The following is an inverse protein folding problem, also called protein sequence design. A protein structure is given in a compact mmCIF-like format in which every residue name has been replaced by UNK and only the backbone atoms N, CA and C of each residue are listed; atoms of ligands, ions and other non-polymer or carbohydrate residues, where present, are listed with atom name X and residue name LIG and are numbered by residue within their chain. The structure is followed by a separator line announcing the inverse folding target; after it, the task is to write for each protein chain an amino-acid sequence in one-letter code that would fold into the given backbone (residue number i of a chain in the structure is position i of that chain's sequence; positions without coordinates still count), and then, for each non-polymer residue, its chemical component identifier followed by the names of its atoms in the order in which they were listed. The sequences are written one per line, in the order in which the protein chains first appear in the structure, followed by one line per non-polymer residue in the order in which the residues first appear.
data_IF_304832589559
#
_entry.id   IF_304832589559
#
_cell.length_a   1.000
_cell.length_b   1.000
_cell.length_c   1.000
_cell.angle_alpha   90.00
_cell.angle_beta   90.00
_cell.angle_gamma   90.00
#
_symmetry.space_group_name_H-M   'P 1'
#
loop_
_entity.id
_entity.type
_entity.pdbx_description
1 polymer ?
#
# COMPACT_ATOMS: atom_id res chain seq x y z
N UNK A 1 -22.90 -57.77 37.38
CA UNK A 1 -22.71 -56.48 36.61
C UNK A 1 -21.52 -56.17 36.46
N UNK A 2 -20.57 -55.62 37.76
CA UNK A 2 -19.31 -55.33 37.71
C UNK A 2 -18.61 -55.77 36.84
N UNK A 3 -18.10 -57.21 36.29
CA UNK A 3 -17.21 -57.71 35.39
C UNK A 3 -17.56 -56.68 34.15
N UNK A 4 -18.53 -56.78 33.18
CA UNK A 4 -18.79 -55.91 31.79
C UNK A 4 -18.99 -54.36 32.04
N UNK A 5 -18.72 -53.51 33.19
CA UNK A 5 -18.27 -52.25 33.36
C UNK A 5 -16.63 -52.54 33.62
N UNK A 6 -16.15 -52.84 33.53
CA UNK A 6 -14.46 -53.28 33.57
C UNK A 6 -14.01 -53.02 32.46
N UNK A 7 -14.03 -54.37 31.59
CA UNK A 7 -14.05 -54.48 30.29
C UNK A 7 -14.59 -53.10 29.38
N UNK A 8 -15.89 -52.25 29.78
CA UNK A 8 -16.00 -51.24 29.29
C UNK A 8 -14.83 -49.65 29.11
N UNK A 9 -14.57 -50.11 30.65
CA UNK A 9 -13.22 -49.00 30.94
C UNK A 9 -12.06 -49.30 30.19
N UNK A 10 -12.10 -50.90 30.18
CA UNK A 10 -10.68 -50.94 29.72
C UNK A 10 -10.40 -50.99 28.61
N UNK A 11 -11.81 -50.84 27.64
CA UNK A 11 -11.69 -50.83 25.96
C UNK A 11 -11.74 -49.45 25.88
N UNK A 12 -12.69 -48.85 26.84
CA UNK A 12 -12.38 -47.10 26.29
C UNK A 12 -10.87 -46.57 26.36
N UNK A 13 -10.30 -46.44 27.74
CA UNK A 13 -8.51 -46.93 27.90
C UNK A 13 -7.69 -47.06 26.71
N UNK A 14 -7.89 -48.22 26.35
CA UNK A 14 -7.03 -48.67 25.02
C UNK A 14 -7.18 -47.55 23.66
N UNK A 15 -8.31 -46.94 23.40
CA UNK A 15 -8.89 -46.57 22.25
C UNK A 15 -8.53 -44.93 22.46
N UNK A 16 -8.41 -44.28 23.58
CA UNK A 16 -7.34 -43.23 23.87
C UNK A 16 -6.13 -42.85 23.79
N UNK A 17 -5.65 -43.83 23.79
CA UNK A 17 -3.74 -43.75 23.88
C UNK A 17 -3.89 -44.20 22.65
N UNK A 18 -4.94 -44.84 21.31
CA UNK A 18 -4.53 -44.81 20.09
C UNK A 18 -4.25 -43.27 19.51
N UNK A 19 -5.36 -42.47 20.32
CA UNK A 19 -5.56 -40.77 19.47
C UNK A 19 -4.38 -40.14 19.98
N UNK A 20 -3.62 -40.21 21.12
CA UNK A 20 -2.47 -39.59 21.36
C UNK A 20 -1.48 -39.87 20.44
N UNK A 21 -1.29 -41.06 20.03
CA UNK A 21 -0.09 -41.66 18.78
C UNK A 21 -0.05 -41.36 17.44
N UNK A 22 -1.40 -40.61 17.49
CA UNK A 22 -1.50 -40.52 15.69
C UNK A 22 -1.54 -39.30 15.34
N UNK A 23 -0.67 -38.43 16.06
CA UNK A 23 -0.49 -36.95 15.59
C UNK A 23 0.50 -36.72 16.50
N UNK A 24 1.86 -36.64 15.88
CA UNK A 24 3.53 -36.24 16.14
C UNK A 24 2.95 -35.06 16.66
N UNK A 25 3.71 -34.56 18.16
CA UNK A 25 3.70 -33.57 19.24
C UNK A 25 4.00 -32.45 18.33
N UNK A 26 5.27 -32.59 17.42
CA UNK A 26 5.62 -31.45 16.33
C UNK A 26 4.55 -30.74 15.87
N UNK A 27 3.74 -30.96 15.57
CA UNK A 27 1.92 -30.62 15.02
C UNK A 27 1.18 -29.86 15.79
N UNK A 28 1.28 -30.25 17.10
CA UNK A 28 0.59 -29.55 18.39
C UNK A 28 0.89 -28.61 18.78
N UNK A 29 2.42 -27.69 18.63
CA UNK A 29 2.75 -26.68 18.75
C UNK A 29 2.84 -25.65 17.28
N UNK A 30 1.82 -24.57 17.28
CA UNK A 30 1.28 -23.70 16.02
C UNK A 30 2.60 -22.89 16.51
N UNK A 31 4.15 -23.57 16.25
CA UNK A 31 5.36 -21.90 16.26
C UNK A 31 4.69 -21.15 15.61
N UNK A 32 4.15 -20.09 16.77
CA UNK A 32 4.27 -18.59 16.42
C UNK A 32 5.66 -18.25 15.27
N UNK A 33 5.13 -18.34 14.02
CA UNK A 33 6.10 -17.94 13.13
C UNK A 33 5.97 -16.45 13.38
N UNK A 34 6.72 -16.27 14.08
CA UNK A 34 6.88 -14.67 14.31
C UNK A 34 7.16 -13.91 13.00
N UNK A 35 6.11 -13.51 12.42
CA UNK A 35 6.30 -12.67 11.23
C UNK A 35 6.69 -11.25 11.15
N UNK A 36 7.86 -11.45 10.19
CA UNK A 36 8.63 -10.12 10.44
C UNK A 36 8.09 -9.18 10.29
N UNK A 37 8.87 -7.65 11.27
CA UNK A 37 7.60 -6.42 10.76
C UNK A 37 8.59 -5.42 10.77
N UNK A 38 8.15 -4.62 10.16
CA UNK A 38 8.85 -3.37 9.50
C UNK A 38 9.13 -2.58 10.85
N UNK A 39 10.53 -2.28 11.57
CA UNK A 39 11.01 -1.19 12.84
C UNK A 39 10.52 0.21 12.41
N UNK A 40 11.63 1.00 11.08
CA UNK A 40 11.26 2.06 10.65
C UNK A 40 11.86 2.06 9.69
N UNK A 41 11.19 3.31 8.69
CA UNK A 41 11.42 3.75 7.23
C UNK A 41 11.80 5.01 7.36
N UNK A 42 13.39 4.90 6.60
CA UNK A 42 14.09 5.78 5.96
C UNK A 42 13.70 6.27 4.88
N UNK A 43 13.59 7.58 4.12
CA UNK A 43 13.75 7.65 2.83
C UNK A 43 13.95 8.68 2.27
N UNK A 44 14.50 9.61 1.19
CA UNK A 44 15.36 10.25 0.44
C UNK A 44 14.59 10.08 -1.22
N UNK A 45 14.05 11.62 -1.05
CA UNK A 45 13.46 11.92 -2.82
C UNK A 45 14.38 12.94 -3.54
N UNK A 46 15.05 12.52 -4.50
CA UNK A 46 15.17 13.62 -5.28
C UNK A 46 14.56 13.95 -6.46
N UNK A 47 14.99 14.70 -7.10
CA UNK A 47 14.16 14.63 -8.85
C UNK A 47 13.34 13.72 -9.15
N UNK A 48 14.54 12.50 -9.54
CA UNK A 48 14.55 11.41 -10.48
C UNK A 48 14.03 10.41 -9.75
N UNK A 49 14.86 10.09 -8.52
CA UNK A 49 14.94 8.90 -8.25
C UNK A 49 14.12 9.39 -6.39
N UNK A 50 13.16 7.94 -5.71
CA UNK A 50 13.36 8.07 -5.07
C UNK A 50 13.36 6.61 -4.47
N UNK A 51 14.87 6.91 -3.17
CA UNK A 51 15.12 5.73 -2.53
C UNK A 51 14.18 5.45 -1.04
N UNK A 52 13.81 4.84 -0.87
CA UNK A 52 13.52 3.92 0.12
C UNK A 52 13.85 3.01 0.80
N UNK A 53 14.38 3.04 2.41
CA UNK A 53 15.23 1.95 3.11
C UNK A 53 14.17 1.30 3.71
N UNK A 54 13.77 0.25 4.40
CA UNK A 54 13.24 -0.61 5.29
C UNK A 54 13.81 -1.11 5.98
N UNK A 55 13.69 -0.74 7.45
CA UNK A 55 14.85 -1.41 8.71
C UNK A 55 13.44 -1.90 9.38
N UNK A 56 13.83 -3.81 9.09
CA UNK A 56 13.11 -4.72 9.71
C UNK A 56 14.01 -5.57 10.71
N UNK A 57 12.58 -6.20 11.51
CA UNK A 57 12.70 -6.28 13.12
C UNK A 57 13.90 -7.81 13.35
N UNK A 58 13.78 -8.66 12.29
CA UNK A 58 14.37 -10.03 11.66
C UNK A 58 14.97 -9.30 10.24
N UNK A 59 16.12 -10.44 9.97
CA UNK A 59 16.61 -10.90 8.81
C UNK A 59 15.62 -10.57 7.54
N UNK A 60 15.32 -10.36 6.25
CA UNK A 60 13.89 -10.54 5.34
C UNK A 60 15.04 -10.73 3.99
N UNK A 61 14.12 -12.20 3.70
CA UNK A 61 14.61 -12.83 2.69
C UNK A 61 13.31 -13.00 1.41
N UNK A 62 12.53 -12.11 1.42
CA UNK A 62 11.28 -11.86 0.80
C UNK A 62 11.04 -11.13 -0.40
N UNK A 63 10.03 -10.20 -0.78
CA UNK A 63 10.37 -9.57 -2.10
C UNK A 63 9.75 -8.14 -1.48
N UNK A 64 10.32 -7.03 -1.55
CA UNK A 64 9.57 -5.45 -1.72
C UNK A 64 9.74 -5.03 -2.82
N UNK A 65 8.62 -4.36 -3.19
CA UNK A 65 8.19 -4.04 -4.43
C UNK A 65 7.20 -2.92 -4.63
N UNK A 66 6.91 -1.83 -5.42
CA UNK A 66 5.87 -1.26 -5.31
C UNK A 66 4.74 -1.68 -6.27
N UNK A 67 3.24 -1.16 -5.41
CA UNK A 67 1.94 -2.17 -5.10
C UNK A 67 1.98 -2.09 -6.99
N UNK A 68 1.14 -3.06 -7.33
CA UNK A 68 0.74 -3.10 -9.16
C UNK A 68 2.57 -3.41 -9.87
N UNK A 69 3.35 -2.84 -9.30
CA UNK A 69 4.51 -2.90 -10.40
C UNK A 69 5.71 -3.82 -9.88
N UNK A 70 5.40 -5.28 -9.55
CA UNK A 70 6.11 -5.78 -9.03
C UNK A 70 6.70 -6.66 -9.89
N UNK A 71 6.90 -6.66 -11.36
CA UNK A 71 7.42 -7.12 -12.29
C UNK A 71 8.98 -6.26 -12.69
N UNK A 72 8.96 -5.15 -12.62
CA UNK A 72 9.59 -3.96 -12.93
C UNK A 72 10.25 -3.44 -11.64
N UNK A 73 9.79 -3.26 -10.89
CA UNK A 73 10.03 -2.04 -9.50
C UNK A 73 10.05 -3.37 -8.38
N UNK A 74 10.90 -3.81 -8.06
CA UNK A 74 11.11 -5.13 -7.00
C UNK A 74 12.83 -5.19 -6.74
N UNK A 75 12.92 -5.57 -5.45
CA UNK A 75 14.17 -6.09 -4.96
C UNK A 75 13.97 -7.51 -3.74
N UNK A 76 15.00 -7.92 -3.61
CA UNK A 76 14.86 -9.52 -3.35
C UNK A 76 15.53 -9.46 -2.26
N UNK A 77 15.24 -9.68 -1.09
CA UNK A 77 15.81 -9.38 0.30
C UNK A 77 16.91 -10.35 0.41
N UNK A 78 18.14 -10.08 1.31
CA UNK A 78 19.13 -10.54 1.25
C UNK A 78 19.87 -11.06 2.19
N UNK A 79 19.08 -11.48 3.22
CA UNK A 79 18.92 -11.59 4.50
C UNK A 79 18.91 -10.63 5.04
N UNK A 80 19.60 -9.52 4.99
CA UNK A 80 19.41 -8.38 5.46
C UNK A 80 18.50 -7.95 6.84
N UNK A 81 18.74 -7.32 7.44
CA UNK A 81 17.49 -6.28 8.33
C UNK A 81 17.28 -4.98 7.46
N UNK A 82 18.00 -4.54 6.72
CA UNK A 82 17.65 -3.45 6.15
C UNK A 82 18.22 -3.72 4.59
N UNK A 83 16.68 -3.41 4.49
CA UNK A 83 16.41 -3.30 2.69
C UNK A 83 16.20 -2.06 1.69
N UNK A 84 16.91 -1.94 1.13
CA UNK A 84 16.66 -0.57 -0.06
C UNK A 84 16.21 -0.98 -1.27
N UNK A 85 15.24 0.14 -1.74
CA UNK A 85 13.97 0.10 -2.94
C UNK A 85 14.60 1.55 -3.69
N UNK A 86 15.22 1.48 -4.79
CA UNK A 86 14.95 2.87 -5.63
C UNK A 86 14.30 2.65 -6.97
N UNK A 87 12.88 3.72 -6.64
CA UNK A 87 12.30 3.79 -7.42
C UNK A 87 12.47 5.31 -8.05
N UNK A 88 11.79 4.94 -9.75
CA UNK A 88 12.13 6.34 -10.38
C UNK A 88 11.14 7.30 -9.92
N UNK A 89 11.12 8.59 -9.95
CA UNK A 89 9.57 9.32 -10.09
C UNK A 89 8.68 9.35 -11.00
N UNK A 90 9.21 8.87 -12.56
CA UNK A 90 8.49 9.15 -13.44
C UNK A 90 7.78 7.87 -12.87
N UNK A 91 8.01 6.52 -12.69
CA UNK A 91 7.56 5.38 -13.06
C UNK A 91 6.99 4.58 -11.46
N UNK A 92 6.88 3.30 -11.68
CA UNK A 92 6.76 2.52 -10.22
C UNK A 92 5.57 2.48 -9.67
N UNK A 93 4.33 3.38 -9.83
CA UNK A 93 3.03 3.89 -9.31
C UNK A 93 3.75 4.86 -7.95
N UNK A 94 4.71 5.85 -8.36
CA UNK A 94 4.99 7.08 -7.57
C UNK A 94 4.06 8.11 -8.26
N UNK A 95 3.26 8.46 -7.32
CA UNK A 95 2.41 9.76 -7.53
C UNK A 95 3.00 11.21 -6.75
N UNK A 96 3.02 12.27 -7.74
CA UNK A 96 2.77 13.83 -6.95
C UNK A 96 1.64 14.05 -7.06
N UNK A 97 1.51 14.47 -5.50
CA UNK A 97 0.39 15.30 -4.73
C UNK A 97 0.66 16.58 -4.59
N UNK A 98 0.27 17.65 -4.58
CA UNK A 98 -0.23 18.79 -4.11
C UNK A 98 -1.27 19.05 -3.02
N UNK A 99 -0.58 19.66 -2.21
CA UNK A 99 -1.21 20.10 -1.02
C UNK A 99 -1.28 21.93 -0.78
N UNK A 100 -2.49 22.00 -0.83
CA UNK A 100 -2.86 23.66 -0.10
C UNK A 100 -1.97 24.09 0.84
N UNK A 101 -1.58 25.43 0.54
CA UNK A 101 -1.05 25.42 1.70
C UNK A 101 -1.80 26.08 2.99
N UNK A 102 -1.84 25.28 4.37
CA UNK A 102 -2.61 25.23 5.06
C UNK A 102 -2.96 27.08 6.02
N UNK A 103 -2.14 27.65 5.49
CA UNK A 103 -2.17 29.22 6.02
C UNK A 103 -2.08 30.77 5.29
N UNK A 104 -2.13 30.22 4.20
CA UNK A 104 -1.92 31.33 2.77
C UNK A 104 -0.78 32.09 2.89
N UNK A 105 0.17 31.55 3.51
CA UNK A 105 1.86 32.40 3.69
C UNK A 105 2.56 31.84 3.08
N UNK A 106 2.29 30.14 3.01
CA UNK A 106 3.28 29.43 2.01
C UNK A 106 3.53 29.38 0.86
N UNK A 107 4.60 28.24 0.09
CA UNK A 107 4.54 28.21 -1.21
C UNK A 107 3.39 26.94 -1.36
N UNK A 108 3.06 26.12 -2.74
CA UNK A 108 2.61 24.76 -2.61
C UNK A 108 3.54 23.88 -2.03
N UNK A 109 2.95 22.70 -1.17
CA UNK A 109 3.90 21.74 -0.67
C UNK A 109 3.57 20.64 -1.57
N UNK A 110 4.66 20.17 -2.38
CA UNK A 110 4.47 18.90 -2.95
C UNK A 110 5.17 17.11 -2.58
N UNK A 111 4.13 16.54 -2.60
CA UNK A 111 4.73 14.97 -2.15
C UNK A 111 5.05 14.10 -2.89
N UNK A 112 5.74 13.26 -3.08
CA UNK A 112 6.02 12.11 -3.68
C UNK A 112 5.34 10.96 -2.98
N UNK A 113 4.24 9.95 -3.36
CA UNK A 113 3.62 9.38 -2.38
C UNK A 113 3.73 7.95 -3.47
N UNK A 114 4.15 6.92 -3.00
CA UNK A 114 4.18 5.45 -3.50
C UNK A 114 3.64 4.57 -2.34
N UNK A 115 3.27 3.32 -2.94
CA UNK A 115 2.57 1.54 -1.71
C UNK A 115 3.66 0.93 -1.97
N UNK A 116 4.06 0.72 -1.02
CA UNK A 116 5.22 -0.19 -0.96
C UNK A 116 4.51 -2.22 -0.65
N UNK A 117 4.91 -3.19 -1.30
CA UNK A 117 4.33 -4.14 -0.71
C UNK A 117 5.48 -5.06 -0.27
N UNK A 118 5.46 -5.15 1.00
CA UNK A 118 6.29 -6.36 1.72
C UNK A 118 6.02 -7.97 1.64
N UNK A 119 6.71 -8.43 0.63
CA UNK A 119 5.92 -10.02 0.44
C UNK A 119 7.00 -10.77 1.86
N UNK A 120 6.67 -11.62 2.57
CA UNK A 120 7.34 -12.04 3.29
C UNK A 120 8.33 -13.43 2.39
N UNK A 121 7.43 -14.31 1.65
CA UNK A 121 8.14 -15.18 0.72
C UNK A 121 8.07 -14.45 -0.72
N UNK A 122 8.89 -15.41 -1.51
CA UNK A 122 9.18 -14.82 -2.56
C UNK A 122 8.31 -15.33 -4.04
N UNK A 123 7.69 -16.72 -3.25
CA UNK A 123 7.01 -16.83 -4.29
C UNK A 123 5.39 -17.00 -4.33
N UNK A 124 5.23 -16.76 -3.43
CA UNK A 124 3.58 -17.05 -2.69
C UNK A 124 3.37 -15.66 -1.99
N UNK A 125 2.03 -15.03 -2.54
CA UNK A 125 1.69 -13.97 -1.98
C UNK A 125 0.60 -14.28 -1.18
N UNK A 126 0.85 -13.82 0.30
CA UNK A 126 0.58 -14.65 1.85
C UNK A 126 -0.83 -13.20 2.33
N UNK A 127 -1.54 -13.50 3.11
CA UNK A 127 -2.40 -12.56 3.65
C UNK A 127 -1.75 -11.63 4.78
N UNK A 128 -0.59 -12.14 5.17
CA UNK A 128 0.50 -11.79 5.90
C UNK A 128 1.35 -10.49 5.43
N UNK A 129 1.01 -10.69 4.47
CA UNK A 129 1.75 -9.79 2.97
C UNK A 129 1.66 -7.85 4.19
N UNK A 130 2.53 -7.16 3.80
CA UNK A 130 2.44 -5.82 4.56
C UNK A 130 2.45 -4.81 3.31
N UNK A 131 1.53 -4.11 3.42
CA UNK A 131 1.62 -2.98 2.23
C UNK A 131 1.47 -1.73 3.22
N UNK A 132 2.53 -0.87 2.67
CA UNK A 132 3.06 0.33 3.23
C UNK A 132 2.92 1.86 2.55
N UNK A 133 2.37 2.89 2.75
CA UNK A 133 1.95 4.03 2.25
C UNK A 133 3.22 4.83 2.60
N UNK A 134 4.44 5.37 1.55
CA UNK A 134 5.29 6.22 2.02
C UNK A 134 5.38 7.13 0.95
N UNK A 135 5.34 8.32 1.96
CA UNK A 135 5.16 9.74 1.43
C UNK A 135 6.39 10.78 1.57
N UNK A 136 7.22 11.59 0.78
CA UNK A 136 8.32 12.06 1.00
C UNK A 136 7.65 13.59 0.47
N UNK A 137 8.57 14.62 1.48
CA UNK A 137 8.04 15.67 0.60
C UNK A 137 9.44 16.76 0.00
N UNK A 138 8.93 17.02 -0.79
CA UNK A 138 9.73 17.32 -2.16
C UNK A 138 10.31 18.90 -1.27
N UNK A 139 11.74 19.72 -1.32
CA UNK A 139 12.00 20.46 -1.25
C UNK A 139 11.60 21.55 -2.64
N UNK A 140 11.64 22.93 -2.41
CA UNK A 140 11.04 24.29 -2.87
C UNK A 140 11.84 24.58 -4.39
N UNK A 141 13.54 24.12 -4.21
CA UNK A 141 14.12 24.59 -5.03
C UNK A 141 14.68 23.03 -5.70
N UNK A 142 13.70 21.68 -5.72
CA UNK A 142 14.21 20.54 -6.52
C UNK A 142 12.45 20.97 -7.78
N UNK A 143 12.53 21.64 -7.74
CA UNK A 143 11.11 22.22 -8.51
C UNK A 143 11.38 23.24 -9.84
N UNK A 144 12.91 23.54 -10.13
CA UNK A 144 13.57 24.72 -11.00
C UNK A 144 13.45 23.85 -12.00
N UNK A 145 13.40 22.63 -11.96
CA UNK A 145 12.65 21.79 -13.36
C UNK A 145 11.82 23.12 -14.17
N UNK A 146 12.38 23.26 -14.93
CA UNK A 146 11.68 24.64 -16.09
C UNK A 146 11.12 23.68 -16.84
N UNK A 147 10.00 23.50 -16.80
CA UNK A 147 8.59 22.99 -17.89
C UNK A 147 7.72 23.91 -17.60
N UNK A 148 7.45 25.38 -18.51
CA UNK A 148 6.75 25.83 -18.17
C UNK A 148 5.21 25.40 -18.95
N UNK A 149 5.00 23.97 -19.26
CA UNK A 149 3.73 23.57 -19.18
C UNK A 149 3.54 22.59 -18.01
N UNK A 150 4.19 21.97 -16.66
CA UNK A 150 3.31 21.79 -16.05
C UNK A 150 2.97 22.62 -14.88
N UNK A 151 3.57 23.84 -15.17
CA UNK A 151 3.43 24.86 -14.22
C UNK A 151 1.67 25.07 -14.37
N UNK A 152 1.61 25.27 -15.94
CA UNK A 152 0.71 25.81 -16.18
C UNK A 152 -0.42 24.89 -15.72
N UNK A 153 -0.95 23.95 -16.02
CA UNK A 153 -1.41 22.66 -15.12
C UNK A 153 -1.56 22.89 -13.64
N UNK A 154 -0.60 22.98 -12.90
CA UNK A 154 -0.86 23.22 -11.80
C UNK A 154 -1.29 24.45 -11.15
N UNK A 155 -1.19 25.69 -12.22
CA UNK A 155 -2.03 26.69 -12.00
C UNK A 155 -3.27 26.56 -12.36
N UNK A 156 -3.46 26.18 -13.06
CA UNK A 156 -5.22 26.04 -13.40
C UNK A 156 -6.01 25.33 -12.61
N UNK A 157 -5.41 24.14 -11.71
CA UNK A 157 -5.91 22.90 -10.54
C UNK A 157 -5.75 24.20 -9.52
N UNK A 158 -5.04 24.43 -9.19
CA UNK A 158 -4.65 25.32 -8.03
C UNK A 158 -5.37 26.73 -7.77
N UNK A 159 -6.28 27.40 -9.13
CA UNK A 159 -7.06 28.36 -8.95
C UNK A 159 -8.64 28.17 -8.94
N UNK A 160 -8.91 27.07 -8.87
CA UNK A 160 -10.29 26.24 -8.37
C UNK A 160 -10.78 26.52 -10.12
N UNK A 161 -10.45 26.29 -10.72
CA UNK A 161 -10.91 26.92 -12.22
C UNK A 161 -11.51 25.45 -12.62
N UNK A 162 -12.89 25.08 -12.85
CA UNK A 162 -13.92 24.40 -13.50
C UNK A 162 -13.35 23.02 -14.13
N UNK A 163 -12.93 22.21 -13.58
CA UNK A 163 -12.76 20.92 -14.55
C UNK A 163 -13.21 20.46 -15.91
N UNK A 164 -12.69 21.29 -16.43
CA UNK A 164 -13.54 21.39 -18.49
C UNK A 164 -13.43 19.70 -18.68
N UNK A 165 -14.36 19.05 -18.04
CA UNK A 165 -15.03 17.84 -18.78
C UNK A 165 -14.25 18.18 -20.53
N UNK A 166 -13.83 16.93 -20.67
CA UNK A 166 -13.32 16.65 -21.99
C UNK A 166 -15.00 16.18 -22.72
N UNK A 167 -15.53 17.20 -23.26
CA UNK A 167 -16.51 16.84 -24.04
C UNK A 167 -16.17 16.20 -25.70
N UNK A 168 -16.23 14.60 -25.40
CA UNK A 168 -16.41 14.01 -26.57
C UNK A 168 -17.00 14.67 -27.75
N UNK A 169 -16.55 14.00 -28.85
CA UNK A 169 -16.95 14.70 -30.61
C UNK A 169 -18.80 14.54 -30.33
N UNK A 170 -19.08 13.94 -30.15
CA UNK A 170 -20.43 13.62 -30.17
C UNK A 170 -21.71 14.39 -28.86
N UNK A 171 -20.78 15.59 -28.82
CA UNK A 171 -22.27 16.51 -27.86
C UNK A 171 -23.62 17.03 -28.59
N UNK A 172 -23.09 16.57 -29.88
CA UNK A 172 -24.48 16.77 -31.02
C UNK A 172 -25.09 15.98 -31.03
N UNK A 173 -25.01 14.57 -30.26
CA UNK A 173 -25.88 12.95 -30.54
C UNK A 173 -26.95 12.89 -29.45
N UNK A 174 -27.55 14.08 -29.54
CA UNK A 174 -28.85 13.61 -28.60
C UNK A 174 -28.99 13.49 -27.37
N UNK A 175 -28.12 13.28 -26.33
CA UNK A 175 -28.55 12.32 -25.34
C UNK A 175 -27.77 13.20 -24.01
N UNK A 176 -27.23 13.92 -23.75
CA UNK A 176 -26.50 15.19 -22.93
C UNK A 176 -27.65 16.20 -22.35
N UNK A 177 -28.23 16.04 -23.27
CA UNK A 177 -29.52 17.57 -23.08
C UNK A 177 -30.10 17.44 -21.42
N UNK A 178 -30.09 16.51 -21.15
CA UNK A 178 -31.21 15.70 -19.67
C UNK A 178 -30.67 16.08 -18.20
N UNK A 179 -29.28 15.68 -18.78
CA UNK A 179 -28.76 15.77 -17.16
C UNK A 179 -28.09 16.80 -16.57
N UNK A 180 -27.92 18.02 -17.55
CA UNK A 180 -27.65 19.49 -16.69
C UNK A 180 -29.16 19.86 -16.54
N UNK A 181 -29.77 20.14 -15.89
CA UNK A 181 -30.97 20.66 -15.61
C UNK A 181 -31.35 20.31 -14.14
N UNK A 182 -31.00 19.68 -13.82
CA UNK A 182 -31.27 18.90 -12.29
C UNK A 182 -30.63 18.96 -10.79
N UNK A 183 -29.45 19.55 -10.77
CA UNK A 183 -28.69 19.51 -9.64
C UNK A 183 -27.78 20.89 -9.67
N UNK A 184 -28.19 21.76 -8.47
CA UNK A 184 -27.96 22.97 -7.87
C UNK A 184 -28.92 24.07 -7.64
N UNK A 185 -30.31 23.80 -7.66
CA UNK A 185 -30.78 24.91 -6.80
C UNK A 185 -31.03 24.30 -5.37
N UNK A 186 -30.45 24.19 -4.55
CA UNK A 186 -30.15 23.52 -3.31
C UNK A 186 -29.69 23.72 -2.57
N UNK A 187 -29.53 24.76 -1.52
CA UNK A 187 -29.51 24.94 -0.45
C UNK A 187 -28.01 25.44 -0.04
N UNK A 188 -28.29 26.98 -0.11
CA UNK A 188 -26.96 27.73 1.03
C UNK A 188 -28.09 29.17 1.09
N UNK A 189 -29.24 29.15 2.06
CA UNK A 189 -29.92 30.36 3.11
C UNK A 189 -29.97 29.82 5.03
N UNK A 190 -29.78 30.62 5.36
CA UNK A 190 -29.47 30.60 6.93
C UNK A 190 -28.71 29.69 7.31
N UNK A 191 -27.55 29.69 8.46
CA UNK A 191 -27.94 30.64 9.54
C UNK A 191 -26.44 31.09 9.59
#
# INVERSE_FOLDING_TARGET
MAVRFAVIIYLLTLTCRACDAAFPAGLRSQLPTQLNSIEDIKFSCDVNSFNITLNMRQPFKGLLFAKDFAQECRMLGTSSTTVTIELQTSGCGVSLTSSPPEHGTGGVRMSYKVHLVVQQDRHLRQITDIEREVECQLAEEAFLVKSKPLVGVLREELKGGKIKHRVGRMKDAGWSKELEGKQLEGNWKKH
#
